data_IF_104543195125
#
_entry.id   IF_104543195125
#
_cell.length_a   1.000
_cell.length_b   1.000
_cell.length_c   1.000
_cell.angle_alpha   90.00
_cell.angle_beta   90.00
_cell.angle_gamma   90.00
#
_symmetry.space_group_name_H-M   'P 1'
#
loop_
_entity.id
_entity.type
_entity.pdbx_description
1 polymer ?
#
# COMPACT_ATOMS: atom_id res chain seq x y z
N UNK A 1 -3.42 10.03 4.27
CA UNK A 1 -3.15 9.82 5.16
C UNK A 1 -3.08 8.88 6.34
N UNK A 2 -4.43 8.99 7.03
CA UNK A 2 -4.60 8.37 8.14
C UNK A 2 -5.12 6.83 7.65
N UNK A 3 -5.48 6.53 6.82
CA UNK A 3 -6.18 5.29 5.81
C UNK A 3 -4.81 4.05 5.33
N UNK A 4 -3.34 4.99 5.36
CA UNK A 4 -2.21 4.17 5.04
C UNK A 4 -1.64 3.86 6.35
N UNK A 5 -1.47 4.62 7.56
CA UNK A 5 -1.26 3.83 8.87
C UNK A 5 -1.94 2.80 9.28
N UNK A 6 -3.53 3.24 8.98
CA UNK A 6 -4.67 2.02 9.65
C UNK A 6 -3.63 0.41 9.23
N UNK A 7 -3.82 0.69 7.77
CA UNK A 7 -3.28 -0.68 6.68
C UNK A 7 -1.59 -1.14 7.62
N UNK A 8 -0.65 -0.33 7.64
CA UNK A 8 0.48 -0.57 8.26
C UNK A 8 0.76 -0.94 9.78
N UNK A 9 -0.17 -0.36 10.18
CA UNK A 9 -0.34 -0.75 11.60
C UNK A 9 -1.17 -2.05 11.64
N UNK A 10 -1.95 -2.40 11.08
CA UNK A 10 -2.45 -4.20 10.86
C UNK A 10 -1.60 -4.83 10.61
N UNK A 11 -0.61 -4.65 9.21
CA UNK A 11 0.51 -5.43 9.01
C UNK A 11 1.69 -6.02 10.04
N UNK A 12 1.59 -4.36 10.69
CA UNK A 12 2.65 -4.18 11.76
C UNK A 12 2.51 -4.95 12.71
N UNK A 13 1.13 -5.16 13.52
CA UNK A 13 0.57 -5.89 14.70
C UNK A 13 0.63 -7.12 13.90
N UNK A 14 0.31 -7.74 12.93
CA UNK A 14 0.28 -8.72 12.41
C UNK A 14 1.90 -9.85 12.36
N UNK A 15 2.78 -8.91 11.80
CA UNK A 15 4.06 -8.81 11.65
C UNK A 15 4.59 -9.43 13.32
N UNK A 16 4.33 -8.34 14.48
CA UNK A 16 4.87 -8.09 15.55
C UNK A 16 4.41 -10.01 16.03
N UNK A 17 2.68 -10.06 16.02
CA UNK A 17 2.48 -11.10 16.71
C UNK A 17 2.94 -12.46 15.99
N UNK A 18 2.72 -12.88 14.60
CA UNK A 18 3.74 -13.30 14.29
C UNK A 18 5.57 -13.60 14.27
N UNK A 19 5.81 -12.69 14.68
CA UNK A 19 7.18 -12.61 15.04
C UNK A 19 7.76 -13.24 16.59
N UNK A 20 6.68 -12.70 17.34
CA UNK A 20 6.73 -13.02 18.57
C UNK A 20 6.80 -14.70 18.72
N UNK A 21 6.18 -15.54 17.54
CA UNK A 21 6.16 -16.44 17.06
C UNK A 21 7.62 -17.43 16.59
N UNK A 22 8.24 -16.03 15.90
CA UNK A 22 9.38 -16.70 15.50
C UNK A 22 10.41 -16.53 16.39
N UNK A 23 10.79 -15.87 16.99
CA UNK A 23 11.46 -15.54 18.50
C UNK A 23 11.43 -16.96 19.29
N UNK A 24 10.66 -17.74 19.21
CA UNK A 24 10.74 -19.14 19.91
C UNK A 24 11.42 -20.40 19.25
N UNK A 25 12.76 -20.23 19.41
CA UNK A 25 13.77 -21.26 18.95
C UNK A 25 14.15 -22.35 20.42
N UNK A 26 13.75 -23.46 20.28
CA UNK A 26 13.86 -24.54 21.28
C UNK A 26 14.65 -24.49 22.40
N UNK A 27 14.12 -24.89 23.26
CA UNK A 27 14.13 -25.36 24.52
C UNK A 27 15.10 -24.75 25.27
N UNK A 28 16.28 -24.98 26.05
CA UNK A 28 17.28 -24.31 26.91
C UNK A 28 18.05 -23.22 26.48
N UNK A 29 17.83 -23.80 25.06
CA UNK A 29 19.12 -22.47 24.33
C UNK A 29 18.39 -21.29 24.20
N UNK A 30 17.30 -21.23 24.54
CA UNK A 30 16.09 -19.93 24.03
C UNK A 30 16.46 -19.26 25.11
N UNK A 31 15.94 -19.37 26.30
CA UNK A 31 16.19 -18.88 27.67
C UNK A 31 17.22 -18.49 28.11
N UNK A 32 18.54 -18.19 27.43
CA UNK A 32 20.01 -18.20 27.24
C UNK A 32 20.08 -17.12 26.00
N UNK A 33 19.50 -17.34 25.25
CA UNK A 33 19.43 -16.19 23.69
C UNK A 33 18.19 -15.46 23.70
N UNK A 34 17.17 -15.71 24.29
CA UNK A 34 15.76 -15.04 24.06
C UNK A 34 16.11 -13.90 24.42
N UNK A 35 16.95 -13.02 25.34
CA UNK A 35 16.98 -11.17 25.53
C UNK A 35 17.60 -11.03 24.18
N UNK A 36 18.63 -11.95 23.35
CA UNK A 36 19.52 -11.35 22.03
C UNK A 36 18.74 -11.16 20.81
N UNK A 37 17.89 -12.33 20.94
CA UNK A 37 16.11 -12.13 19.56
C UNK A 37 15.51 -11.47 20.05
N UNK A 38 15.20 -11.31 21.14
CA UNK A 38 14.04 -9.72 21.10
C UNK A 38 15.13 -8.42 21.15
N UNK A 39 16.29 -8.61 21.11
CA UNK A 39 17.43 -7.36 20.81
C UNK A 39 17.08 -7.06 19.64
N UNK A 40 17.83 -8.61 18.92
CA UNK A 40 17.32 -8.39 17.12
C UNK A 40 16.33 -8.02 16.58
N UNK A 41 15.43 -8.27 17.11
CA UNK A 41 13.83 -8.01 17.23
C UNK A 41 13.16 -6.61 17.39
N UNK A 42 13.63 -5.79 18.44
CA UNK A 42 13.61 -4.91 18.12
C UNK A 42 14.31 -4.27 17.49
N UNK A 43 15.87 -4.40 16.86
CA UNK A 43 16.51 -3.27 15.98
C UNK A 43 15.92 -3.68 14.16
N UNK A 44 15.03 -5.14 14.59
CA UNK A 44 14.42 -4.87 12.58
C UNK A 44 13.44 -4.57 12.85
N UNK A 45 12.80 -4.01 13.97
CA UNK A 45 11.11 -3.31 14.04
C UNK A 45 11.48 -2.04 14.04
N UNK A 46 12.53 -1.60 14.78
CA UNK A 46 12.96 -0.41 14.26
C UNK A 46 13.19 0.22 12.67
N UNK A 47 13.59 -0.55 12.12
CA UNK A 47 14.01 -0.34 10.64
C UNK A 47 13.11 -0.35 9.79
N UNK A 48 12.29 -1.15 10.36
CA UNK A 48 10.71 -1.83 9.17
C UNK A 48 9.78 -0.58 9.46
N UNK A 49 9.93 0.14 10.55
CA UNK A 49 8.74 0.90 11.22
C UNK A 49 9.65 2.56 11.81
N UNK A 50 10.67 2.96 11.11
CA UNK A 50 11.28 4.43 11.52
C UNK A 50 10.01 5.87 11.89
N UNK A 51 8.85 5.31 11.42
CA UNK A 51 8.43 6.45 12.06
C UNK A 51 7.26 6.17 13.18
N UNK A 52 7.71 4.92 13.71
CA UNK A 52 6.33 4.87 15.29
C UNK A 52 7.32 3.90 16.11
N UNK A 53 8.61 3.69 16.15
CA UNK A 53 9.49 3.60 17.03
C UNK A 53 8.73 2.67 18.02
N UNK A 54 8.43 1.18 17.49
CA UNK A 54 7.79 -0.15 17.92
C UNK A 54 8.79 -0.79 18.79
N UNK A 55 8.62 -1.12 19.82
CA UNK A 55 9.30 -2.34 20.71
C UNK A 55 8.54 -3.12 21.60
N UNK A 56 8.90 -4.75 21.46
CA UNK A 56 8.39 -5.54 22.26
C UNK A 56 9.43 -5.75 23.22
N UNK A 57 9.16 -5.83 24.43
CA UNK A 57 9.62 -6.18 25.99
C UNK A 57 9.02 -7.66 26.01
N UNK A 58 9.21 -8.60 26.85
CA UNK A 58 9.16 -9.67 27.37
C UNK A 58 9.03 -9.65 28.96
N UNK A 59 7.19 -9.94 29.18
CA UNK A 59 7.20 -9.39 30.63
C UNK A 59 6.90 -10.67 31.69
N UNK A 60 6.85 -11.79 30.84
CA UNK A 60 7.08 -13.19 31.89
C UNK A 60 7.00 -14.31 30.72
N UNK A 61 7.82 -15.27 31.30
CA UNK A 61 8.29 -16.61 30.69
C UNK A 61 8.37 -17.49 31.78
N UNK A 62 7.50 -18.48 31.55
CA UNK A 62 7.74 -19.63 32.15
C UNK A 62 7.51 -21.10 31.62
N UNK A 63 8.48 -21.62 31.80
CA UNK A 63 8.60 -23.01 30.80
C UNK A 63 8.22 -24.16 31.34
N UNK A 64 7.48 -24.94 30.94
CA UNK A 64 7.39 -26.32 31.00
C UNK A 64 8.23 -27.28 30.28
N UNK A 65 8.23 -28.38 30.27
CA UNK A 65 8.55 -29.75 29.46
C UNK A 65 8.34 -29.83 28.02
N UNK A 66 7.09 -29.08 27.75
CA UNK A 66 6.20 -29.26 26.73
C UNK A 66 6.03 -28.26 25.81
N UNK A 67 5.75 -27.35 26.42
CA UNK A 67 5.57 -25.64 26.64
C UNK A 67 5.95 -24.73 27.36
N UNK A 68 6.10 -23.29 26.51
CA UNK A 68 6.45 -22.05 27.22
C UNK A 68 5.07 -21.21 27.54
N UNK A 69 5.04 -20.59 28.58
CA UNK A 69 3.65 -19.78 29.19
C UNK A 69 4.49 -18.67 28.83
N UNK A 70 4.40 -17.84 28.03
CA UNK A 70 4.94 -16.04 27.88
C UNK A 70 3.95 -14.96 27.71
N UNK A 71 4.62 -14.03 28.31
CA UNK A 71 3.39 -12.56 27.97
C UNK A 71 4.59 -11.84 27.55
N UNK A 72 4.33 -10.90 26.43
CA UNK A 72 5.12 -9.83 25.85
C UNK A 72 3.85 -8.67 25.66
N UNK A 73 4.89 -7.64 25.65
CA UNK A 73 4.53 -5.97 25.84
C UNK A 73 4.92 -5.55 24.58
N UNK A 74 4.21 -5.14 23.66
CA UNK A 74 4.56 -4.47 22.18
C UNK A 74 4.03 -2.80 22.94
N UNK A 75 4.98 -1.77 22.57
CA UNK A 75 5.06 -0.35 22.93
C UNK A 75 5.38 0.50 22.01
N UNK A 76 4.37 1.23 21.42
CA UNK A 76 4.53 2.54 20.89
C UNK A 76 5.52 3.35 21.54
N UNK A 77 7.05 3.83 21.39
CA UNK A 77 7.68 4.25 21.79
C UNK A 77 7.01 6.18 21.10
N UNK A 78 6.15 6.77 21.77
CA UNK A 78 5.47 7.74 21.27
C UNK A 78 6.71 9.13 21.14
N UNK A 79 7.33 9.97 20.34
CA UNK A 79 7.75 10.99 20.52
C UNK A 79 7.00 12.58 20.17
N UNK A 80 7.40 13.81 20.56
CA UNK A 80 6.83 14.84 20.00
C UNK A 80 5.75 14.69 18.95
N UNK A 81 6.31 14.20 17.88
CA UNK A 81 5.70 14.61 16.48
C UNK A 81 4.87 13.23 16.31
N UNK A 82 4.94 11.96 17.44
CA UNK A 82 3.74 11.00 17.38
C UNK A 82 2.37 11.92 16.45
N UNK A 83 0.96 11.01 16.19
CA UNK A 83 -0.08 11.69 16.32
C UNK A 83 -0.45 11.68 17.41
N UNK A 84 -1.65 12.34 17.47
CA UNK A 84 -2.27 12.28 18.86
C UNK A 84 -3.42 11.38 18.79
N UNK A 85 -3.50 10.85 17.84
CA UNK A 85 -4.18 9.65 17.34
C UNK A 85 -3.51 8.20 18.32
N UNK A 86 -2.44 8.48 18.37
CA UNK A 86 -1.71 6.97 18.33
C UNK A 86 -2.25 6.24 20.14
N UNK A 87 -2.28 5.20 20.50
CA UNK A 87 -3.26 4.82 21.95
C UNK A 87 -1.82 5.00 22.38
N UNK A 88 -2.03 5.18 23.51
CA UNK A 88 -0.61 5.88 24.65
C UNK A 88 -0.95 4.89 25.54
N UNK A 89 0.00 3.39 25.74
CA UNK A 89 0.05 2.23 26.88
C UNK A 89 0.93 1.25 25.20
N UNK A 90 1.17 0.30 26.39
CA UNK A 90 1.99 -1.10 25.95
C UNK A 90 -0.11 -2.37 25.76
N UNK A 91 0.75 -3.00 24.74
CA UNK A 91 -0.55 -4.16 24.17
C UNK A 91 0.01 -5.17 24.23
N UNK A 92 -0.44 -5.74 25.39
CA UNK A 92 -0.21 -7.09 25.80
C UNK A 92 -0.47 -8.02 25.11
N UNK A 93 0.37 -9.40 25.15
CA UNK A 93 0.05 -11.04 24.23
C UNK A 93 0.11 -11.60 25.14
N UNK A 94 -0.61 -12.28 25.45
CA UNK A 94 -0.34 -13.86 25.73
C UNK A 94 0.05 -15.12 24.22
N UNK A 95 1.02 -15.83 25.29
CA UNK A 95 1.67 -17.01 23.82
C UNK A 95 1.82 -18.05 24.74
N UNK A 96 1.39 -19.17 24.59
CA UNK A 96 1.33 -20.64 24.44
C UNK A 96 2.38 -21.29 23.43
N UNK A 97 3.89 -21.62 23.71
CA UNK A 97 4.20 -22.02 22.64
C UNK A 97 4.76 -23.89 23.64
N UNK A 98 4.35 -24.64 21.94
CA UNK A 98 4.37 -26.16 22.25
C UNK A 98 5.72 -26.44 21.18
N UNK A 99 6.42 -27.17 22.01
CA UNK A 99 7.85 -27.72 21.52
C UNK A 99 7.56 -28.79 20.52
N UNK A 100 8.42 -28.79 19.85
CA UNK A 100 8.86 -29.57 18.93
C UNK A 100 9.30 -31.18 19.22
N UNK A 101 9.73 -32.09 18.74
CA UNK A 101 9.12 -32.66 16.99
C UNK A 101 7.99 -32.03 16.55
N UNK A 102 7.02 -32.32 17.37
CA UNK A 102 5.33 -32.84 17.38
C UNK A 102 4.59 -31.99 18.03
N UNK A 103 4.51 -30.50 17.69
CA UNK A 103 3.30 -30.07 18.52
C UNK A 103 2.09 -30.61 18.60
N UNK A 104 1.22 -30.85 19.59
CA UNK A 104 0.29 -31.01 19.59
C UNK A 104 -0.46 -30.57 18.78
N UNK A 105 -0.62 -28.86 19.03
CA UNK A 105 -1.94 -28.61 18.33
C UNK A 105 -1.26 -27.73 16.56
N UNK A 106 -0.25 -28.54 16.04
CA UNK A 106 0.42 -28.42 15.08
C UNK A 106 -0.26 -29.73 14.05
N UNK A 107 -0.27 -30.92 14.63
CA UNK A 107 -0.72 -32.12 14.70
C UNK A 107 -2.04 -31.73 14.43
N UNK A 108 -2.86 -31.50 14.96
CA UNK A 108 -4.28 -31.09 14.98
C UNK A 108 -4.77 -30.34 13.72
N UNK A 109 -3.92 -29.23 13.25
CA UNK A 109 -4.30 -28.46 11.72
C UNK A 109 -3.87 -29.42 10.29
N UNK A 110 -3.12 -30.90 10.90
CA UNK A 110 -2.70 -31.79 9.85
C UNK A 110 -1.29 -31.25 9.26
N UNK A 111 -0.41 -30.62 10.23
CA UNK A 111 0.55 -30.71 9.84
C UNK A 111 1.74 -32.19 10.36
N UNK A 112 1.85 -32.97 9.56
CA UNK A 112 2.74 -34.20 9.84
C UNK A 112 4.12 -33.92 10.03
N UNK A 113 5.01 -32.95 9.08
CA UNK A 113 5.88 -33.06 8.72
C UNK A 113 6.76 -32.38 10.41
N UNK A 114 7.76 -32.77 10.92
CA UNK A 114 8.11 -32.38 11.90
C UNK A 114 8.39 -30.95 11.91
N UNK A 115 7.46 -29.79 13.05
CA UNK A 115 8.04 -28.66 13.56
C UNK A 115 9.01 -28.49 14.83
N UNK A 116 9.40 -27.46 14.75
CA UNK A 116 10.17 -27.07 15.67
C UNK A 116 9.06 -26.28 16.85
N UNK A 117 8.24 -25.88 16.56
CA UNK A 117 7.16 -25.44 17.10
C UNK A 117 6.12 -24.89 16.89
N UNK A 118 5.52 -25.23 17.71
CA UNK A 118 3.73 -24.33 17.49
C UNK A 118 3.25 -23.22 18.67
N UNK A 119 2.85 -22.10 18.15
CA UNK A 119 2.62 -20.67 18.76
C UNK A 119 1.24 -20.44 18.78
N UNK A 120 0.67 -20.36 19.99
CA UNK A 120 -0.56 -19.68 19.95
C UNK A 120 -0.51 -18.59 20.79
N UNK A 121 -0.58 -17.14 20.13
CA UNK A 121 -0.80 -16.07 20.96
C UNK A 121 -2.18 -15.03 20.68
N UNK A 122 -2.40 -14.67 21.67
CA UNK A 122 -3.85 -13.58 21.65
C UNK A 122 -3.54 -11.96 22.52
N UNK A 123 -4.21 -11.24 22.38
CA UNK A 123 -4.34 -10.05 22.80
C UNK A 123 -4.44 -10.69 24.24
N UNK A 124 -3.91 -9.86 25.17
CA UNK A 124 -3.95 -10.13 26.79
C UNK A 124 -5.16 -8.96 27.17
N UNK A 125 -6.04 -9.36 27.71
CA UNK A 125 -6.94 -8.66 28.11
C UNK A 125 -6.82 -7.82 29.43
N UNK A 126 -6.44 -6.53 29.34
CA UNK A 126 -5.47 -5.37 30.33
C UNK A 126 -6.51 -4.24 30.61
N UNK A 127 -6.11 -3.28 31.41
CA UNK A 127 -7.60 -2.89 32.26
C UNK A 127 -7.41 -1.19 30.67
N UNK A 128 -5.80 -0.78 29.87
CA UNK A 128 -6.26 -0.17 28.95
C UNK A 128 -6.96 -0.63 27.30
N UNK A 129 -6.83 -2.04 27.88
CA UNK A 129 -7.54 -2.57 26.39
C UNK A 129 -9.46 -2.91 26.60
N UNK A 130 -9.57 -2.65 27.85
CA UNK A 130 -11.26 -2.88 28.38
C UNK A 130 -12.15 -2.83 27.04
N UNK A 131 -12.19 -1.36 26.49
CA UNK A 131 -13.16 -0.96 25.67
C UNK A 131 -12.84 -1.86 24.49
N UNK A 132 -11.95 -1.91 24.23
CA UNK A 132 -11.64 -3.07 22.58
C UNK A 132 -12.20 -4.39 23.24
N UNK A 133 -11.75 -4.83 24.07
CA UNK A 133 -12.74 -6.05 24.39
C UNK A 133 -13.94 -5.97 24.93
N UNK A 134 -14.67 -5.09 24.89
CA UNK A 134 -15.96 -4.57 24.74
C UNK A 134 -16.68 -4.63 23.58
N UNK A 135 -16.00 -4.33 22.50
CA UNK A 135 -16.39 -4.16 21.29
C UNK A 135 -16.37 -5.61 20.80
N UNK A 136 -15.31 -6.60 21.30
CA UNK A 136 -15.44 -7.67 20.58
C UNK A 136 -16.19 -8.72 21.26
N UNK A 137 -16.75 -8.12 22.38
CA UNK A 137 -17.31 -9.17 23.27
C UNK A 137 -16.60 -10.27 24.26
N UNK A 138 -15.65 -9.26 24.49
CA UNK A 138 -14.79 -10.29 25.64
C UNK A 138 -13.96 -11.22 24.57
N UNK A 139 -14.24 -11.48 23.78
CA UNK A 139 -12.99 -12.28 23.04
C UNK A 139 -11.96 -11.85 22.37
N UNK A 140 -10.66 -12.16 22.17
CA UNK A 140 -9.20 -11.42 21.76
C UNK A 140 -9.50 -10.55 20.55
N UNK A 141 -9.58 -9.55 20.62
CA UNK A 141 -9.04 -8.97 19.08
C UNK A 141 -8.08 -9.22 18.37
N UNK A 142 -7.20 -9.85 18.99
CA UNK A 142 -6.41 -10.35 17.88
C UNK A 142 -5.45 -11.78 18.12
N UNK A 143 -5.47 -12.82 17.31
CA UNK A 143 -5.24 -14.03 17.71
C UNK A 143 -4.58 -14.36 16.86
N UNK A 144 -3.62 -15.10 17.25
CA UNK A 144 -1.95 -15.69 16.01
C UNK A 144 -2.17 -17.16 16.39
N UNK A 145 -2.01 -17.82 15.11
CA UNK A 145 -1.00 -18.96 15.15
C UNK A 145 -0.36 -19.45 14.26
N UNK A 146 0.94 -19.69 15.01
CA UNK A 146 1.72 -19.95 13.75
C UNK A 146 2.86 -21.66 14.07
N UNK A 147 3.15 -22.01 12.72
CA UNK A 147 4.04 -22.81 13.20
C UNK A 147 5.30 -23.04 12.61
N UNK A 148 6.52 -22.68 13.36
CA UNK A 148 7.45 -22.75 13.08
C UNK A 148 8.39 -24.26 12.10
N UNK A 149 9.15 -23.99 11.45
CA UNK A 149 9.78 -25.10 11.32
C UNK A 149 11.33 -25.26 11.39
N UNK A 150 12.33 -26.45 11.51
CA UNK A 150 13.45 -26.88 11.83
C UNK A 150 14.65 -25.49 10.61
N UNK A 151 13.83 -25.28 9.77
CA UNK A 151 14.39 -24.48 8.75
C UNK A 151 14.48 -22.77 8.93
N UNK A 152 14.07 -22.84 10.38
CA UNK A 152 13.67 -21.19 10.78
C UNK A 152 12.15 -20.71 9.98
N UNK A 153 12.03 -20.74 8.61
CA UNK A 153 10.37 -20.80 8.25
C UNK A 153 8.93 -20.70 8.79
N UNK A 154 8.89 -19.45 9.22
CA UNK A 154 7.32 -19.62 10.03
C UNK A 154 6.33 -19.17 8.95
N UNK A 155 5.53 -20.12 9.36
CA UNK A 155 4.25 -19.80 9.18
C UNK A 155 2.90 -19.34 9.82
N UNK A 156 1.78 -18.10 9.69
CA UNK A 156 1.28 -18.30 10.30
C UNK A 156 -0.09 -17.94 10.16
N UNK A 157 -1.11 -18.00 10.45
CA UNK A 157 -2.49 -17.71 10.54
C UNK A 157 -2.97 -16.48 11.81
N UNK A 158 -3.80 -14.82 11.32
CA UNK A 158 -3.84 -13.97 12.59
C UNK A 158 -5.22 -13.73 11.93
N UNK A 159 -6.07 -13.79 13.15
CA UNK A 159 -7.31 -13.48 13.12
C UNK A 159 -7.67 -12.00 13.63
N UNK A 160 -7.81 -11.08 13.14
CA UNK A 160 -8.69 -9.93 13.76
C UNK A 160 -10.26 -9.95 14.14
N UNK A 161 -10.43 -10.10 15.59
CA UNK A 161 -12.09 -10.06 15.50
C UNK A 161 -13.01 -9.31 14.79
N UNK A 162 -14.16 -9.84 14.67
CA UNK A 162 -15.21 -8.90 14.02
C UNK A 162 -15.68 -7.75 14.94
N UNK A 163 -16.32 -6.25 14.90
CA UNK A 163 -16.07 -5.62 15.74
C UNK A 163 -18.02 -4.84 14.87
N UNK A 164 -18.53 -4.96 16.09
CA UNK A 164 -19.59 -4.04 15.32
C UNK A 164 -20.14 -2.55 16.77
N UNK A 165 -20.23 -1.83 16.73
CA UNK A 165 -20.23 -0.53 17.63
C UNK A 165 -21.22 0.32 17.40
N UNK A 166 -22.55 1.23 17.99
CA UNK A 166 -22.78 1.97 17.26
C UNK A 166 -22.48 2.82 18.52
N UNK A 167 -22.09 4.28 18.26
CA UNK A 167 -21.62 5.63 19.21
C UNK A 167 -22.22 6.84 18.20
N UNK A 168 -22.93 7.91 19.20
CA UNK A 168 -23.42 8.96 18.42
C UNK A 168 -23.76 9.20 16.86
N UNK A 169 -24.64 8.11 17.08
CA UNK A 169 -25.15 7.92 15.14
C UNK A 169 -24.75 7.48 14.42
N UNK A 170 -22.88 7.04 14.47
CA UNK A 170 -21.96 6.48 13.96
C UNK A 170 -22.07 5.05 14.37
N UNK A 171 -22.63 4.29 13.03
CA UNK A 171 -22.38 2.25 13.31
C UNK A 171 -20.72 2.12 12.81
N UNK A 172 -20.66 0.91 12.90
CA UNK A 172 -18.96 0.51 12.48
C UNK A 172 -19.31 -0.77 12.78
N UNK A 173 -19.62 -2.05 10.95
CA UNK A 173 -19.61 -2.98 11.00
C UNK A 173 -18.92 -3.68 10.63
N UNK A 174 -17.69 -4.02 10.79
CA UNK A 174 -16.59 -4.88 10.14
C UNK A 174 -16.46 -6.43 10.83
N UNK A 175 -16.42 -7.00 9.80
CA UNK A 175 -16.79 -8.51 9.57
C UNK A 175 -15.42 -9.25 10.60
N UNK A 176 -13.97 -8.95 10.41
CA UNK A 176 -13.05 -9.10 11.13
C UNK A 176 -12.20 -9.30 10.19
N UNK A 177 -11.16 -9.67 9.99
CA UNK A 177 -9.62 -9.94 8.97
C UNK A 177 -8.95 -11.18 9.57
N UNK A 178 -8.94 -12.23 8.20
CA UNK A 178 -7.73 -13.16 8.19
C UNK A 178 -6.26 -12.74 7.35
N UNK A 179 -5.69 -12.99 8.29
CA UNK A 179 -4.07 -12.77 7.82
C UNK A 179 -3.41 -14.09 7.52
N UNK A 180 -2.93 -14.42 6.13
CA UNK A 180 -2.13 -15.82 6.51
C UNK A 180 -0.75 -15.30 6.11
N UNK A 181 0.41 -15.48 6.33
CA UNK A 181 2.06 -15.72 6.07
C UNK A 181 3.00 -16.70 6.22
N UNK A 182 3.84 -16.51 5.53
CA UNK A 182 5.09 -17.11 5.65
C UNK A 182 6.48 -15.84 5.54
N UNK A 183 7.20 -16.50 6.16
CA UNK A 183 8.30 -15.47 6.58
C UNK A 183 9.66 -16.38 6.96
N UNK A 184 10.70 -16.33 6.42
CA UNK A 184 12.37 -16.88 7.03
C UNK A 184 12.65 -16.12 8.06
N UNK A 185 13.44 -17.09 8.92
CA UNK A 185 14.51 -16.72 10.28
C UNK A 185 15.01 -14.82 9.86
N UNK A 186 15.27 -14.46 9.37
CA UNK A 186 16.16 -13.69 9.06
C UNK A 186 14.96 -12.19 8.27
N UNK A 187 13.59 -12.53 8.19
CA UNK A 187 12.71 -11.60 7.50
C UNK A 187 13.45 -11.47 6.19
N UNK A 188 13.80 -11.91 5.42
CA UNK A 188 14.55 -11.51 4.06
C UNK A 188 13.50 -11.94 3.32
N UNK A 189 12.82 -12.74 3.55
CA UNK A 189 11.40 -13.59 2.69
C UNK A 189 10.53 -13.57 3.33
N UNK A 190 9.06 -12.59 2.87
CA UNK A 190 7.89 -12.57 3.26
C UNK A 190 6.97 -12.63 2.19
N UNK A 191 6.09 -13.71 2.24
CA UNK A 191 4.55 -13.89 1.76
C UNK A 191 3.39 -13.44 3.01
N UNK A 192 2.55 -12.82 2.46
CA UNK A 192 1.45 -12.02 3.30
C UNK A 192 0.01 -12.53 2.69
N UNK A 193 -0.72 -12.33 3.07
CA UNK A 193 -2.44 -12.51 2.01
C UNK A 193 -3.31 -12.41 3.54
N UNK A 194 -3.97 -11.31 3.40
CA UNK A 194 -4.92 -10.44 3.77
C UNK A 194 -6.72 -10.41 3.19
N UNK A 195 -7.26 -10.90 4.30
CA UNK A 195 -8.94 -10.93 3.61
C UNK A 195 -9.88 -10.63 4.56
N UNK A 196 -10.94 -9.56 3.83
CA UNK A 196 -11.48 -9.00 4.64
C UNK A 196 -13.17 -9.19 4.13
N UNK A 197 -14.53 -9.55 4.85
CA UNK A 197 -15.65 -9.58 3.39
C UNK A 197 -16.03 -8.49 3.83
N UNK A 198 -16.65 -7.69 4.92
CA UNK A 198 -16.84 -6.42 4.65
C UNK A 198 -16.81 -5.68 6.13
N UNK A 199 -16.40 -4.22 5.58
CA UNK A 199 -16.91 -3.23 6.34
C UNK A 199 -17.50 -2.06 5.86
N UNK A 200 -18.61 -1.61 6.65
CA UNK A 200 -19.68 -0.88 6.85
C UNK A 200 -19.45 0.57 8.18
N UNK A 201 -19.13 1.71 7.24
CA UNK A 201 -19.37 2.71 8.68
C UNK A 201 -20.38 3.83 7.95
N UNK A 202 -21.77 3.40 9.18
CA UNK A 202 -22.89 4.54 8.94
C UNK A 202 -23.33 5.27 9.70
N UNK A 203 -23.32 6.66 9.30
CA UNK A 203 -23.34 7.85 10.16
C UNK A 203 -24.21 8.58 9.51
N UNK A 204 -25.30 8.18 8.99
CA UNK A 204 -26.20 8.31 8.59
C UNK A 204 -27.55 9.38 9.12
N UNK A 205 -26.97 8.63 10.46
CA UNK A 205 -27.76 9.63 12.03
C UNK A 205 -27.09 10.27 12.51
N UNK A 206 -25.84 10.90 12.35
CA UNK A 206 -24.53 12.04 12.83
C UNK A 206 -25.15 13.22 12.20
N UNK A 207 -24.42 14.46 12.85
CA UNK A 207 -24.35 15.55 11.99
C UNK A 207 -24.07 15.86 10.30
N UNK A 208 -22.97 15.34 10.21
CA UNK A 208 -22.76 15.40 8.81
C UNK A 208 -22.90 13.50 8.03
N UNK A 209 -24.08 13.36 7.74
CA UNK A 209 -24.76 12.11 7.42
C UNK A 209 -23.68 11.55 6.07
N UNK A 210 -23.02 10.58 6.48
CA UNK A 210 -22.38 9.67 5.33
C UNK A 210 -22.52 8.31 5.75
N UNK A 211 -22.44 7.29 4.72
CA UNK A 211 -22.30 5.66 4.47
C UNK A 211 -20.85 5.81 3.36
N UNK A 212 -19.95 4.75 4.19
CA UNK A 212 -19.46 3.82 3.64
C UNK A 212 -19.23 2.53 3.37
N UNK A 213 -19.21 1.88 2.38
CA UNK A 213 -18.93 0.37 2.72
C UNK A 213 -17.87 -0.19 1.76
N UNK A 214 -17.63 -1.51 2.43
CA UNK A 214 -16.50 -1.87 1.28
C UNK A 214 -16.53 -2.96 1.41
N UNK A 215 -16.80 -3.98 0.30
CA UNK A 215 -16.95 -5.64 0.42
C UNK A 215 -15.61 -6.37 -0.40
N UNK A 216 -15.23 -7.46 -0.08
CA UNK A 216 -14.25 -8.13 -1.15
C UNK A 216 -13.14 -7.71 -0.37
N UNK A 217 -12.21 -7.42 0.47
CA UNK A 217 -10.73 -7.01 0.68
C UNK A 217 -9.94 -7.76 0.36
N UNK A 218 -8.94 -8.28 -0.28
CA UNK A 218 -8.09 -8.98 -0.25
C UNK A 218 -6.53 -8.00 -0.50
N UNK A 219 -5.80 -8.61 0.40
CA UNK A 219 -4.27 -8.10 0.18
C UNK A 219 -3.79 -9.18 0.20
N UNK A 220 -2.30 -9.13 -0.93
CA UNK A 220 -1.41 -10.07 -1.00
C UNK A 220 -0.10 -9.31 -1.16
N UNK A 221 0.82 -9.90 -0.26
CA UNK A 221 2.18 -9.39 -0.71
C UNK A 221 3.14 -10.53 -0.55
N UNK A 222 4.23 -10.61 -1.62
CA UNK A 222 5.32 -11.07 -1.63
C UNK A 222 6.45 -10.21 -1.51
N UNK A 223 7.40 -10.64 -0.68
CA UNK A 223 8.65 -9.57 -0.73
C UNK A 223 9.91 -10.57 -0.56
N UNK A 224 11.43 -10.28 -0.69
CA UNK A 224 12.31 -10.77 -0.72
C UNK A 224 13.58 -9.68 -0.69
N UNK A 225 14.25 -9.87 0.03
CA UNK A 225 15.82 -8.76 -0.02
C UNK A 225 16.61 -9.07 -1.26
N UNK A 226 16.51 -8.09 -2.06
CA UNK A 226 17.12 -8.49 -3.42
C UNK A 226 19.04 -8.19 -2.81
N UNK A 227 19.49 -8.25 -4.56
CA UNK A 227 21.07 -8.26 -4.51
C UNK A 227 21.55 -7.09 -3.84
N UNK A 228 20.99 -6.10 -4.36
CA UNK A 228 21.37 -4.74 -3.88
C UNK A 228 20.60 -4.41 -2.25
N UNK A 229 20.04 -5.02 -1.38
CA UNK A 229 19.95 -5.11 -0.15
C UNK A 229 18.46 -4.15 -0.13
N UNK A 230 18.03 -4.21 -1.16
CA UNK A 230 16.73 -3.70 -1.56
C UNK A 230 15.32 -4.53 -1.49
N UNK A 231 14.46 -4.37 -0.46
CA UNK A 231 12.82 -5.22 -0.77
C UNK A 231 13.12 -5.26 -2.16
N UNK A 232 11.93 -6.62 -3.16
CA UNK A 232 11.76 -6.56 -3.84
C UNK A 232 10.94 -7.47 -3.79
N UNK A 233 9.85 -7.47 -4.84
CA UNK A 233 8.61 -8.31 -4.65
C UNK A 233 7.37 -7.53 -5.47
N UNK A 234 6.30 -8.19 -5.11
CA UNK A 234 5.20 -7.85 -5.15
C UNK A 234 4.06 -7.42 -4.53
N UNK A 235 2.95 -6.68 -4.45
CA UNK A 235 2.27 -6.02 -3.40
C UNK A 235 0.65 -5.91 -4.14
N UNK A 236 -0.31 -6.36 -4.05
CA UNK A 236 -1.86 -6.45 -4.70
C UNK A 236 -2.81 -6.34 -3.51
N UNK A 237 -3.74 -4.97 -3.68
CA UNK A 237 -4.71 -4.75 -3.12
C UNK A 237 -5.90 -4.91 -3.99
N UNK A 238 -7.36 -6.01 -4.11
CA UNK A 238 -8.03 -5.84 -4.22
C UNK A 238 -9.56 -5.42 -3.56
N UNK A 239 -10.05 -5.16 -4.10
CA UNK A 239 -11.34 -4.40 -3.14
C UNK A 239 -12.87 -4.54 -4.39
N UNK A 240 -13.87 -5.66 -4.07
CA UNK A 240 -14.72 -6.09 -4.90
C UNK A 240 -15.64 -4.73 -5.13
N UNK A 241 -16.14 -3.81 -4.27
CA UNK A 241 -16.86 -3.43 -4.38
C UNK A 241 -16.64 -2.12 -3.24
N UNK A 242 -16.89 -0.63 -3.59
CA UNK A 242 -16.74 0.39 -2.93
C UNK A 242 -18.40 1.36 -2.72
N UNK A 243 -19.40 1.26 -1.87
CA UNK A 243 -20.41 1.94 -2.14
C UNK A 243 -19.92 3.58 -0.81
N UNK A 244 -20.66 4.57 -1.49
CA UNK A 244 -20.24 5.89 -1.03
C UNK A 244 -21.59 6.70 -0.91
N UNK A 245 -21.87 6.87 0.21
CA UNK A 245 -23.48 7.89 0.09
C UNK A 245 -23.15 8.92 1.00
N UNK A 246 -23.59 10.03 0.27
CA UNK A 246 -23.72 11.60 1.37
C UNK A 246 -24.51 12.26 0.60
N UNK A 247 -25.40 12.19 1.41
CA UNK A 247 -26.67 13.52 0.76
C UNK A 247 -26.59 14.61 1.07
N UNK A 248 -25.92 15.52 1.87
CA UNK A 248 -25.84 16.56 2.07
C UNK A 248 -25.48 17.57 0.77
N UNK A 249 -24.09 16.42 0.00
CA UNK A 249 -23.75 16.50 -1.21
C UNK A 249 -23.90 16.24 -2.42
N UNK A 250 -25.18 15.72 -2.36
CA UNK A 250 -25.49 14.88 -3.63
C UNK A 250 -24.88 13.25 -4.17
N UNK A 251 -23.99 13.24 -3.11
CA UNK A 251 -22.95 12.25 -3.92
C UNK A 251 -23.44 10.10 -3.27
N UNK A 252 -23.56 10.06 -4.46
CA UNK A 252 -23.95 8.40 -4.49
C UNK A 252 -23.07 7.60 -5.73
N UNK A 253 -21.86 7.39 -4.77
CA UNK A 253 -20.75 6.52 -5.57
C UNK A 253 -20.80 5.37 -5.34
N UNK A 254 -20.69 4.47 -6.28
CA UNK A 254 -20.17 2.67 -6.47
C UNK A 254 -19.23 2.75 -7.62
N UNK A 255 -18.49 1.58 -7.10
CA UNK A 255 -17.14 1.47 -7.52
C UNK A 255 -17.03 -0.26 -7.57
N UNK A 256 -17.12 -0.96 -8.64
CA UNK A 256 -16.70 -2.59 -8.38
C UNK A 256 -15.33 -2.72 -8.77
N UNK A 257 -14.54 -3.69 -8.34
CA UNK A 257 -13.79 -4.02 -9.12
C UNK A 257 -12.25 -3.17 -8.92
N UNK A 258 -11.83 -2.67 -8.19
CA UNK A 258 -10.78 -2.06 -7.35
C UNK A 258 -9.50 -2.69 -7.25
N UNK A 259 -8.50 -2.17 -8.03
CA UNK A 259 -7.20 -2.82 -7.77
C UNK A 259 -5.84 -1.92 -8.20
N UNK A 260 -4.98 -2.13 -6.87
CA UNK A 260 -4.10 -1.69 -6.85
C UNK A 260 -2.70 -2.66 -6.91
N UNK A 261 -1.78 -2.65 -7.76
CA UNK A 261 -0.91 -3.33 -7.35
C UNK A 261 0.56 -2.83 -7.32
N UNK A 262 1.90 -2.85 -6.75
CA UNK A 262 3.52 -2.32 -7.09
C UNK A 262 4.10 -3.69 -7.33
N UNK A 263 4.83 -3.55 -8.03
CA UNK A 263 6.14 -4.41 -8.54
C UNK A 263 7.33 -3.94 -8.19
N UNK A 264 8.19 -4.52 -7.53
CA UNK A 264 10.01 -4.21 -7.48
C UNK A 264 10.41 -5.29 -7.54
N UNK A 265 11.08 -4.90 -8.93
CA UNK A 265 12.09 -6.23 -9.61
C UNK A 265 13.61 -5.72 -10.00
N UNK A 266 14.79 -6.74 -10.00
CA UNK A 266 15.98 -6.53 -10.17
C UNK A 266 16.38 -7.47 -11.29
N UNK A 267 17.40 -6.73 -12.10
CA UNK A 267 18.34 -7.11 -13.15
C UNK A 267 19.49 -7.14 -12.35
N UNK A 268 20.75 -7.58 -13.71
CA UNK A 268 21.87 -7.65 -13.12
C UNK A 268 22.48 -5.87 -12.49
N UNK A 269 22.12 -4.59 -12.92
CA UNK A 269 22.58 -3.66 -12.77
C UNK A 269 21.31 -2.95 -11.97
N UNK A 270 20.16 -3.24 -12.42
CA UNK A 270 19.03 -2.09 -11.90
C UNK A 270 17.91 -2.21 -11.10
N UNK A 271 16.87 -1.70 -10.97
CA UNK A 271 15.64 -1.84 -10.26
C UNK A 271 15.04 -1.27 -10.89
N UNK A 272 13.67 -1.99 -11.30
CA UNK A 272 12.21 -1.80 -11.87
C UNK A 272 11.41 -1.53 -10.94
N UNK A 273 10.32 -0.38 -11.18
CA UNK A 273 9.26 -0.60 -10.53
C UNK A 273 8.26 -0.41 -11.33
N UNK A 274 7.10 -0.98 -10.82
CA UNK A 274 5.61 -1.04 -11.75
C UNK A 274 5.01 -1.07 -10.55
N UNK A 275 3.51 0.37 -10.99
CA UNK A 275 2.54 0.35 -10.46
C UNK A 275 1.33 0.40 -11.42
N UNK A 276 0.35 -0.52 -11.08
CA UNK A 276 -0.87 -0.64 -11.54
C UNK A 276 -1.90 -0.47 -10.35
N UNK A 277 -3.07 0.29 -11.55
CA UNK A 277 -4.26 0.55 -11.20
C UNK A 277 -5.65 0.09 -12.17
N UNK A 278 -6.47 -0.27 -11.35
CA UNK A 278 -7.73 -0.74 -12.23
C UNK A 278 -8.86 -0.50 -11.31
N UNK A 279 -9.85 -0.17 -12.06
CA UNK A 279 -11.51 0.42 -11.92
C UNK A 279 -12.03 -0.66 -12.68
N UNK A 280 -12.91 -1.84 -12.05
CA UNK A 280 -14.67 -1.83 -13.02
C UNK A 280 -15.17 -0.81 -13.05
N UNK A 281 -16.64 -0.95 -13.23
CA UNK A 281 -17.39 0.52 -13.22
C UNK A 281 -17.36 0.94 -12.22
N UNK A 282 -17.33 2.61 -12.85
CA UNK A 282 -17.67 3.65 -11.91
C UNK A 282 -19.08 4.47 -11.66
N UNK A 283 -19.74 4.44 -10.80
CA UNK A 283 -21.46 5.24 -11.06
C UNK A 283 -21.38 5.92 -10.19
N UNK A 284 -21.74 6.93 -10.37
CA UNK A 284 -21.88 8.34 -9.50
C UNK A 284 -23.35 8.54 -9.87
N UNK A 285 -24.13 9.21 -9.10
CA UNK A 285 -25.77 9.56 -9.00
C UNK A 285 -26.26 8.90 -10.29
N UNK A 286 -25.64 7.86 -10.34
CA UNK A 286 -26.56 6.79 -11.37
C UNK A 286 -26.40 7.07 -13.06
N UNK A 287 -25.15 7.52 -12.62
CA UNK A 287 -24.34 8.03 -14.28
C UNK A 287 -23.12 6.99 -14.00
N UNK A 288 -23.10 5.98 -15.25
CA UNK A 288 -22.21 5.11 -15.72
C UNK A 288 -20.91 5.55 -15.76
N UNK A 289 -19.82 6.02 -15.33
CA UNK A 289 -18.63 6.97 -15.89
C UNK A 289 -17.72 5.60 -16.50
N UNK A 290 -18.03 4.37 -16.55
CA UNK A 290 -17.14 3.46 -17.12
C UNK A 290 -16.13 3.09 -16.47
N UNK A 291 -14.59 2.29 -16.92
CA UNK A 291 -13.86 1.85 -15.90
C UNK A 291 -12.55 2.59 -16.78
N UNK A 292 -11.63 2.03 -15.75
CA UNK A 292 -10.25 2.95 -16.58
C UNK A 292 -9.09 1.86 -15.68
N UNK A 293 -8.09 1.96 -16.39
CA UNK A 293 -6.39 0.90 -15.89
C UNK A 293 -5.58 2.43 -15.80
N UNK A 294 -4.49 1.94 -15.45
CA UNK A 294 -3.13 2.86 -15.67
C UNK A 294 -1.93 1.73 -15.10
N UNK A 295 -1.25 1.89 -16.09
CA UNK A 295 0.22 1.00 -15.63
C UNK A 295 1.11 2.29 -15.72
N UNK A 296 1.65 2.25 -14.64
CA UNK A 296 3.13 3.16 -14.23
C UNK A 296 4.46 2.65 -14.01
N UNK A 297 5.91 2.73 -14.76
CA UNK A 297 6.88 2.00 -14.81
C UNK A 297 7.94 2.86 -14.39
N UNK A 298 8.83 2.72 -13.78
CA UNK A 298 10.07 3.49 -13.65
C UNK A 298 11.13 2.10 -14.25
N UNK A 299 11.78 1.76 -14.95
CA UNK A 299 12.48 1.10 -15.48
C UNK A 299 14.06 1.50 -15.01
N UNK A 300 14.89 0.57 -15.37
CA UNK A 300 16.15 0.85 -15.26
C UNK A 300 17.29 1.88 -14.06
N UNK A 301 16.69 1.90 -12.87
CA UNK A 301 17.22 2.91 -12.39
C UNK A 301 18.24 1.81 -11.57
N UNK A 302 19.41 2.77 -11.82
CA UNK A 302 20.82 2.27 -10.40
C UNK A 302 20.56 1.74 -9.56
N UNK A 303 20.73 -0.07 -9.42
CA UNK A 303 20.65 -0.93 -8.09
C UNK A 303 21.30 -0.05 -6.88
N UNK A 304 22.72 0.53 -7.19
CA UNK A 304 23.13 0.99 -6.06
C UNK A 304 23.37 2.46 -5.29
N UNK A 305 22.32 3.24 -6.65
CA UNK A 305 21.72 4.95 -6.18
C UNK A 305 20.64 4.30 -5.36
N UNK A 306 19.33 3.38 -6.08
CA UNK A 306 18.32 3.16 -5.26
C UNK A 306 18.78 2.71 -3.81
N UNK A 307 19.47 1.89 -3.32
CA UNK A 307 20.28 1.83 -2.15
C UNK A 307 20.94 2.65 -1.28
N UNK A 308 21.63 3.70 -1.89
CA UNK A 308 21.93 4.53 -1.11
C UNK A 308 20.60 5.99 -1.03
N UNK A 309 20.09 5.83 -1.77
CA UNK A 309 18.37 6.72 -1.51
C UNK A 309 17.74 6.04 -0.78
N UNK A 310 17.58 5.13 -0.58
CA UNK A 310 16.69 4.26 0.86
C UNK A 310 17.57 4.53 1.24
N UNK A 311 18.80 3.99 2.17
CA UNK A 311 19.14 4.73 3.30
C UNK A 311 19.52 6.14 3.64
N UNK A 312 19.92 7.18 2.58
CA UNK A 312 19.53 7.94 3.21
C UNK A 312 18.16 8.60 3.69
N UNK A 313 17.36 8.22 2.86
CA UNK A 313 15.87 8.73 3.11
C UNK A 313 15.39 8.56 4.87
N UNK A 314 15.82 6.63 5.10
CA UNK A 314 15.75 5.98 6.46
C UNK A 314 16.43 6.83 7.18
N UNK A 315 17.25 6.90 7.22
CA UNK A 315 18.69 7.84 8.40
C UNK A 315 17.74 9.36 8.07
N UNK A 316 17.00 10.10 7.13
CA UNK A 316 16.63 11.50 7.49
C UNK A 316 15.55 11.16 8.38
N UNK A 317 14.76 10.21 7.91
CA UNK A 317 13.51 10.27 8.84
C UNK A 317 13.87 9.43 10.44
N UNK A 318 14.50 8.62 10.55
CA UNK A 318 15.43 8.94 12.11
C UNK A 318 15.54 9.93 13.01
N UNK A 319 16.22 10.32 11.53
CA UNK A 319 17.49 11.87 12.74
C UNK A 319 15.77 12.71 12.89
N UNK A 320 14.84 13.01 12.00
CA UNK A 320 13.53 14.03 12.06
C UNK A 320 12.76 13.23 13.18
N UNK A 321 12.70 11.85 13.82
CA UNK A 321 11.92 11.66 14.46
C UNK A 321 12.71 11.71 15.55
N UNK A 322 13.52 11.93 15.97
CA UNK A 322 14.43 11.77 16.88
C UNK A 322 14.72 13.14 17.60
N UNK A 323 14.28 14.33 16.28
CA UNK A 323 14.32 15.86 16.84
C UNK A 323 13.28 16.41 17.31
N UNK A 324 13.36 17.24 18.50
CA UNK A 324 12.78 17.83 19.04
C UNK A 324 12.16 19.16 18.52
N UNK A 325 12.73 19.53 17.20
CA UNK A 325 12.42 20.71 16.31
C UNK A 325 11.11 20.23 15.51
N UNK A 326 10.07 21.43 15.49
CA UNK A 326 8.66 20.97 14.45
C UNK A 326 8.91 21.28 13.08
N UNK A 327 10.46 22.01 12.96
CA UNK A 327 10.91 22.21 11.47
C UNK A 327 11.31 20.77 10.59
N UNK A 328 10.65 20.96 9.53
CA UNK A 328 11.02 19.97 8.13
C UNK A 328 12.00 19.42 7.70
N UNK A 329 12.77 18.95 6.69
CA UNK A 329 13.98 18.66 6.48
C UNK A 329 14.47 20.09 6.43
N UNK A 330 15.75 20.02 6.81
CA UNK A 330 16.76 21.11 6.53
C UNK A 330 17.19 21.27 5.05
N UNK A 331 17.36 22.55 4.47
CA UNK A 331 17.99 22.56 3.25
C UNK A 331 19.00 21.66 2.63
N UNK A 332 19.97 21.26 3.72
CA UNK A 332 21.18 20.06 3.75
C UNK A 332 20.53 19.21 3.26
N UNK A 333 19.45 18.04 4.13
CA UNK A 333 19.22 17.55 4.12
C UNK A 333 18.74 17.17 2.69
N UNK A 334 17.73 18.05 2.30
CA UNK A 334 17.00 18.04 0.83
C UNK A 334 18.31 18.19 -0.23
N UNK A 335 19.20 18.56 0.06
CA UNK A 335 20.18 18.45 -1.23
C UNK A 335 20.88 16.89 -0.92
N UNK A 336 21.07 16.45 0.22
CA UNK A 336 21.67 14.96 -0.07
C UNK A 336 20.99 14.29 -0.69
N UNK A 337 19.57 14.33 -0.25
CA UNK A 337 18.23 13.51 -0.92
C UNK A 337 18.46 13.80 -2.72
N UNK A 338 18.64 15.22 -2.90
CA UNK A 338 18.45 15.62 -4.50
C UNK A 338 19.96 15.03 -5.09
N UNK A 339 21.03 14.97 -4.73
CA UNK A 339 22.49 14.38 -5.09
C UNK A 339 22.42 12.99 -5.40
N UNK A 340 21.65 12.29 -3.86
CA UNK A 340 21.24 10.90 -4.50
C UNK A 340 20.04 10.59 -5.28
N UNK A 341 19.25 11.61 -5.26
CA UNK A 341 18.27 10.84 -7.00
C UNK A 341 19.31 11.05 -8.06
N UNK A 342 19.54 12.30 -7.97
CA UNK A 342 20.74 12.58 -9.41
C UNK A 342 21.69 10.96 -9.33
N UNK A 343 22.40 10.29 -8.69
CA UNK A 343 22.54 9.47 -9.51
C UNK A 343 22.04 8.57 -9.73
N UNK A 344 20.56 7.96 -9.45
CA UNK A 344 19.60 7.56 -10.44
C UNK A 344 19.84 7.69 -11.53
N UNK A 345 20.27 8.38 -12.62
CA UNK A 345 20.45 9.26 -14.01
C UNK A 345 21.48 8.16 -14.43
N UNK A 346 22.51 7.27 -13.66
CA UNK A 346 23.37 6.61 -13.98
C UNK A 346 23.10 5.39 -15.15
N UNK A 347 21.90 4.77 -14.40
CA UNK A 347 21.29 3.67 -14.88
C UNK A 347 20.61 4.13 -16.73
N UNK A 348 19.98 5.35 -16.88
CA UNK A 348 19.53 5.47 -18.20
C UNK A 348 18.28 5.30 -17.77
N UNK A 349 17.28 5.65 -16.96
CA UNK A 349 16.36 5.69 -16.50
C UNK A 349 15.15 5.81 -17.61
N UNK A 350 13.78 4.91 -17.78
CA UNK A 350 13.07 5.30 -18.59
C UNK A 350 11.40 5.73 -17.57
N UNK A 351 10.60 6.44 -17.63
CA UNK A 351 9.46 6.36 -17.53
C UNK A 351 8.64 6.35 -18.43
N UNK A 352 7.57 5.35 -17.94
CA UNK A 352 6.41 5.16 -18.88
C UNK A 352 5.23 4.91 -18.57
N UNK A 353 4.06 5.57 -18.99
CA UNK A 353 2.40 5.27 -18.56
C UNK A 353 1.69 4.44 -19.60
N UNK A 354 1.75 3.46 -19.49
CA UNK A 354 1.20 2.47 -20.53
C UNK A 354 0.48 1.25 -20.25
N UNK A 355 -1.14 1.08 -20.48
CA UNK A 355 -1.36 2.21 -20.94
C UNK A 355 -2.54 3.59 -19.81
N UNK A 356 -2.51 4.48 -19.70
CA UNK A 356 -3.71 4.98 -19.06
C UNK A 356 -4.58 5.05 -20.23
N UNK A 357 -5.71 4.22 -19.72
CA UNK A 357 -6.75 4.07 -20.55
C UNK A 357 -9.00 4.23 -19.95
N UNK A 358 -9.57 4.59 -20.29
CA UNK A 358 -10.82 4.93 -20.21
C UNK A 358 -11.88 4.24 -20.56
N UNK A 359 -12.68 3.49 -20.61
CA UNK A 359 -13.45 3.22 -21.09
C UNK A 359 -14.87 2.94 -20.40
N UNK A 360 -15.70 2.97 -21.51
CA UNK A 360 -17.46 3.17 -21.51
C UNK A 360 -17.67 2.36 -22.52
N UNK A 361 -18.99 2.01 -22.29
CA UNK A 361 -19.87 1.43 -23.44
C UNK A 361 -20.05 1.83 -24.89
N UNK A 362 -19.59 3.20 -25.02
CA UNK A 362 -18.99 3.79 -26.15
C UNK A 362 -18.11 4.60 -26.76
N UNK A 363 -17.21 3.85 -26.23
CA UNK A 363 -15.35 4.08 -26.53
C UNK A 363 -14.62 4.12 -26.00
N UNK A 364 -13.63 4.03 -26.35
CA UNK A 364 -11.96 3.88 -24.78
C UNK A 364 -10.95 5.03 -25.50
N UNK A 365 -10.99 5.86 -24.34
CA UNK A 365 -9.52 6.74 -24.63
C UNK A 365 -8.19 6.46 -23.98
N UNK A 366 -7.01 6.63 -24.56
CA UNK A 366 -5.98 6.13 -24.50
C UNK A 366 -5.16 6.86 -24.03
N UNK A 367 -4.11 6.96 -23.20
CA UNK A 367 -2.65 7.76 -23.45
C UNK A 367 -1.27 6.75 -23.02
N UNK A 368 -1.02 6.98 -23.70
CA UNK A 368 0.81 6.47 -23.51
C UNK A 368 1.77 7.15 -23.73
N UNK A 369 2.30 6.97 -22.82
CA UNK A 369 3.44 8.03 -22.86
C UNK A 369 5.13 7.67 -21.93
N UNK A 370 6.08 7.58 -22.82
CA UNK A 370 7.13 7.28 -22.65
C UNK A 370 8.24 9.03 -22.56
N UNK A 371 9.58 8.03 -21.45
CA UNK A 371 10.20 9.09 -21.36
C UNK A 371 11.16 8.16 -20.76
N UNK A 372 12.32 8.19 -21.98
CA UNK A 372 13.94 8.20 -21.72
C UNK A 372 14.80 9.30 -21.14
N UNK A 373 14.98 9.15 -20.03
CA UNK A 373 16.35 9.62 -19.69
C UNK A 373 17.94 9.13 -19.48
N UNK A 374 19.04 10.34 -20.18
CA UNK A 374 20.36 10.03 -20.03
C UNK A 374 21.20 10.54 -19.17
N UNK A 375 22.11 10.43 -18.40
CA UNK A 375 22.56 10.95 -17.49
C UNK A 375 23.81 11.76 -18.44
N UNK A 376 23.14 13.57 -18.13
CA UNK A 376 24.49 14.34 -18.15
C UNK A 376 25.64 14.13 -18.51
N UNK A 377 26.58 14.52 -19.55
CA UNK A 377 27.90 14.24 -19.01
C UNK A 377 28.79 15.45 -17.80
N UNK A 378 28.27 16.23 -17.82
CA UNK A 378 28.83 17.43 -16.77
C UNK A 378 27.97 17.79 -15.75
N UNK A 379 27.46 16.87 -14.96
CA UNK A 379 26.07 17.22 -13.76
C UNK A 379 26.68 17.98 -12.86
N UNK A 380 28.20 17.93 -12.44
CA UNK A 380 28.97 18.68 -11.42
C UNK A 380 28.56 20.35 -11.74
N UNK A 381 28.52 20.83 -13.30
CA UNK A 381 28.58 22.17 -13.48
C UNK A 381 27.24 22.65 -13.68
N UNK A 382 26.32 21.54 -13.82
CA UNK A 382 24.84 22.36 -13.81
C UNK A 382 23.75 22.61 -12.76
N UNK A 383 23.26 23.68 -13.08
CA UNK A 383 21.65 23.61 -12.19
C UNK A 383 21.04 22.39 -12.32
N UNK A 384 19.44 22.42 -11.40
CA UNK A 384 19.10 21.57 -11.49
C UNK A 384 18.06 20.98 -12.77
N UNK A 385 17.72 22.82 -13.18
CA UNK A 385 17.00 22.96 -14.31
C UNK A 385 17.70 22.35 -15.48
N UNK A 386 19.01 22.61 -15.77
CA UNK A 386 19.44 22.33 -16.80
C UNK A 386 20.07 20.90 -16.82
N UNK A 387 20.59 20.03 -15.65
CA UNK A 387 20.20 18.81 -15.64
C UNK A 387 18.90 17.99 -16.17
N UNK A 388 17.30 18.93 -15.69
CA UNK A 388 16.59 18.07 -16.16
C UNK A 388 16.62 18.07 -17.47
N UNK A 389 16.76 19.45 -18.51
CA UNK A 389 16.78 19.07 -19.73
C UNK A 389 17.44 18.46 -20.38
N UNK A 390 18.58 18.43 -19.99
CA UNK A 390 19.77 17.69 -20.73
C UNK A 390 19.66 16.21 -20.27
N UNK A 391 18.61 15.98 -19.46
CA UNK A 391 18.64 14.46 -18.63
C UNK A 391 17.64 13.91 -19.81
N UNK A 392 16.99 14.69 -20.60
CA UNK A 392 15.76 14.02 -21.82
C UNK A 392 16.10 13.39 -23.08
N UNK A 393 16.29 12.49 -23.31
CA UNK A 393 16.89 11.33 -24.08
C UNK A 393 15.58 11.66 -25.54
N UNK A 394 14.72 11.13 -24.77
CA UNK A 394 13.23 10.75 -25.62
C UNK A 394 12.07 11.06 -25.03
N UNK A 395 11.18 11.36 -25.86
CA UNK A 395 9.49 11.27 -25.49
C UNK A 395 9.00 11.04 -26.26
N UNK A 396 7.77 10.16 -26.08
CA UNK A 396 6.82 9.18 -27.33
C UNK A 396 5.64 9.32 -26.40
N UNK A 397 4.81 10.06 -26.85
CA UNK A 397 3.71 10.25 -26.08
C UNK A 397 2.24 10.32 -27.35
N UNK A 398 1.26 9.15 -27.12
CA UNK A 398 0.27 8.80 -28.41
C UNK A 398 -1.02 9.37 -27.45
N UNK A 399 -2.00 9.96 -27.33
CA UNK A 399 -3.39 10.47 -27.06
C UNK A 399 -4.57 9.57 -27.81
N UNK A 400 -5.51 8.86 -27.50
CA UNK A 400 -6.62 8.75 -28.14
C UNK A 400 -7.91 9.14 -27.43
N UNK A 401 -8.29 9.41 -28.27
CA UNK A 401 -9.69 10.15 -27.34
C UNK A 401 -10.73 10.02 -28.59
N UNK A 402 -11.74 8.89 -27.68
CA UNK A 402 -13.03 8.73 -28.40
C UNK A 402 -14.33 9.68 -28.21
N UNK A 403 -14.56 10.25 -29.28
CA UNK A 403 -15.49 11.48 -29.66
C UNK A 403 -17.14 10.58 -28.97
N UNK A 404 -17.34 9.49 -29.13
CA UNK A 404 -18.58 8.96 -28.97
C UNK A 404 -18.39 8.65 -27.46
N UNK A 405 -17.54 8.31 -26.71
CA UNK A 405 -17.56 8.10 -25.10
C UNK A 405 -17.00 9.43 -24.55
N UNK A 406 -16.43 10.55 -25.30
CA UNK A 406 -16.97 12.14 -24.20
C UNK A 406 -17.72 12.86 -24.85
N UNK A 407 -18.62 12.37 -25.94
CA UNK A 407 -20.10 12.99 -26.17
C UNK A 407 -21.10 12.22 -25.24
N UNK A 408 -20.56 10.89 -25.02
CA UNK A 408 -21.99 10.34 -24.03
C UNK A 408 -21.87 10.69 -22.39
N UNK A 409 -20.56 11.19 -21.89
CA UNK A 409 -20.38 11.62 -20.67
C UNK A 409 -20.37 12.96 -20.93
N UNK A 410 -20.36 13.83 -21.30
CA UNK A 410 -21.35 15.02 -21.55
C UNK A 410 -22.57 15.21 -21.48
N UNK A 411 -23.08 14.03 -22.23
CA UNK A 411 -24.68 14.49 -22.35
C UNK A 411 -25.04 13.73 -20.88
N UNK A 412 -24.75 12.93 -20.35
CA UNK A 412 -25.44 12.30 -19.11
C UNK A 412 -24.72 13.52 -17.84
N UNK A 413 -23.65 14.10 -18.10
CA UNK A 413 -23.40 15.08 -17.06
C UNK A 413 -24.57 16.32 -17.10
N UNK A 414 -24.96 16.47 -18.57
CA UNK A 414 -25.76 18.18 -18.63
C UNK A 414 -27.22 17.54 -18.22
N UNK A 415 -27.43 16.45 -18.50
CA UNK A 415 -28.50 15.50 -17.88
C UNK A 415 -29.28 15.50 -16.66
N UNK A 416 -27.92 15.06 -15.78
CA UNK A 416 -28.16 15.20 -14.24
C UNK A 416 -28.12 15.98 -13.83
N UNK A 417 -26.97 16.87 -13.87
CA UNK A 417 -26.19 17.54 -13.03
C UNK A 417 -27.03 19.31 -13.62
N UNK A 418 -27.60 19.37 -14.55
CA UNK A 418 -27.97 20.68 -15.16
C UNK A 418 -29.73 20.74 -15.54
N UNK A 419 -30.16 19.65 -15.15
CA UNK A 419 -31.23 19.06 -15.40
C UNK A 419 -32.06 19.52 -17.06
N UNK A 420 -30.62 19.37 -18.16
CA UNK A 420 -31.00 19.32 -19.36
C UNK A 420 -31.98 18.43 -19.82
N UNK A 421 -32.89 18.87 -21.06
CA UNK A 421 -33.40 17.93 -21.96
C UNK A 421 -32.42 16.84 -22.54
N UNK A 422 -32.76 15.56 -22.50
CA UNK A 422 -31.69 14.48 -23.10
C UNK A 422 -30.88 14.70 -24.86
N UNK A 423 -32.08 15.21 -25.42
CA UNK A 423 -32.00 15.81 -26.96
C UNK A 423 -31.20 17.24 -27.15
N UNK A 424 -31.12 18.03 -26.15
CA UNK A 424 -30.51 19.31 -26.20
C UNK A 424 -28.80 19.02 -25.84
N UNK A 425 -28.88 18.24 -24.26
CA UNK A 425 -27.60 17.85 -23.68
C UNK A 425 -26.84 17.33 -24.86
N UNK A 426 -27.44 16.47 -25.92
CA UNK A 426 -26.99 15.93 -27.02
C UNK A 426 -26.36 16.31 -28.02
N UNK A 427 -27.34 17.12 -28.33
CA UNK A 427 -26.91 18.43 -29.35
C UNK A 427 -25.72 19.19 -29.15
N UNK A 428 -25.62 19.60 -28.06
CA UNK A 428 -24.52 20.83 -27.46
C UNK A 428 -23.09 19.43 -27.00
N UNK A 429 -23.23 18.25 -26.54
CA UNK A 429 -22.24 17.62 -26.53
C UNK A 429 -21.50 17.16 -28.03
N UNK A 430 -22.23 16.92 -29.01
CA UNK A 430 -21.92 16.80 -30.18
C UNK A 430 -21.04 18.17 -30.55
N UNK A 431 -21.76 19.46 -30.77
CA UNK A 431 -21.28 20.90 -31.02
C UNK A 431 -19.63 20.44 -29.97
N UNK A 432 -19.48 20.62 -28.68
CA UNK A 432 -18.80 20.85 -28.34
C UNK A 432 -17.74 19.94 -28.52
N UNK A 433 -17.45 18.58 -28.83
CA UNK A 433 -16.70 17.36 -29.64
C UNK A 433 -16.55 17.67 -30.55
N UNK A 434 -17.17 18.21 -31.99
CA UNK A 434 -16.83 18.93 -32.72
C UNK A 434 -15.28 20.16 -32.73
N UNK A 435 -15.94 21.16 -31.76
CA UNK A 435 -15.59 22.64 -31.66
C UNK A 435 -13.93 21.81 -31.06
N UNK A 436 -13.67 20.64 -30.34
CA UNK A 436 -12.32 20.20 -29.48
C UNK A 436 -11.55 19.34 -30.40
N UNK A 437 -12.39 18.60 -31.73
CA UNK A 437 -11.86 18.17 -32.84
C UNK A 437 -11.14 19.18 -33.61
N UNK A 438 -11.74 20.04 -33.77
CA UNK A 438 -11.41 20.91 -34.77
C UNK A 438 -10.31 21.66 -33.99
N UNK A 439 -10.55 21.91 -32.64
CA UNK A 439 -9.26 22.88 -32.20
C UNK A 439 -7.83 22.03 -32.21
N UNK A 440 -7.94 20.62 -32.01
CA UNK A 440 -6.76 20.01 -31.84
C UNK A 440 -6.31 19.90 -33.53
N UNK A 441 -6.76 19.56 -34.36
CA UNK A 441 -6.40 19.96 -35.60
C UNK A 441 -6.02 21.40 -35.86
N UNK A 442 -6.43 22.29 -35.76
CA UNK A 442 -5.62 23.22 -35.55
C UNK A 442 -4.87 24.14 -35.26
N UNK A 443 -4.55 23.69 -33.99
CA UNK A 443 -3.05 23.76 -33.17
C UNK A 443 -2.41 22.38 -33.57
N UNK A 444 -2.27 21.64 -34.32
CA UNK A 444 -1.93 20.78 -35.35
C UNK A 444 -1.43 19.47 -34.18
N UNK A 445 -2.19 19.44 -33.09
CA UNK A 445 -1.97 18.21 -31.78
C UNK A 445 -2.93 17.04 -31.76
N UNK A 446 -3.64 16.90 -32.55
CA UNK A 446 -4.26 15.82 -33.38
C UNK A 446 -4.83 15.69 -34.48
N UNK A 447 -4.97 14.46 -34.94
CA UNK A 447 -5.48 14.54 -36.18
C UNK A 447 -6.92 13.54 -35.86
N UNK A 448 -8.40 14.19 -37.13
CA UNK A 448 -9.62 12.93 -36.51
C UNK A 448 -9.26 11.43 -37.45
N UNK A 449 -9.36 10.68 -36.76
CA UNK A 449 -9.31 9.30 -37.48
C UNK A 449 -10.54 8.12 -36.94
N UNK A 450 -11.50 8.43 -37.83
CA UNK A 450 -12.50 7.69 -37.67
C UNK A 450 -13.66 8.80 -36.11
N UNK A 451 -13.83 7.65 -35.15
CA UNK A 451 -14.27 7.89 -34.21
C UNK A 451 -13.57 8.60 -33.50
N UNK A 452 -11.89 8.48 -33.38
CA UNK A 452 -11.41 9.04 -32.45
C UNK A 452 -10.77 10.66 -33.11
N UNK A 453 -9.94 11.31 -31.86
CA UNK A 453 -8.93 12.10 -31.84
C UNK A 453 -7.52 11.15 -31.45
N UNK A 454 -6.56 11.68 -32.48
CA UNK A 454 -5.47 10.83 -32.27
C UNK A 454 -4.56 12.02 -32.40
N UNK A 455 -3.83 12.40 -31.13
CA UNK A 455 -2.31 13.11 -30.96
C UNK A 455 -1.08 12.51 -30.91
N UNK A 456 -0.03 12.82 -31.39
CA UNK A 456 1.10 12.24 -31.43
C UNK A 456 1.77 12.93 -31.43
N UNK A 457 2.95 12.79 -30.43
CA UNK A 457 4.75 13.65 -30.02
C UNK A 457 5.22 12.73 -29.61
N UNK A 458 6.80 12.80 -30.44
CA UNK A 458 8.13 12.33 -30.36
C UNK A 458 9.04 13.88 -30.36
N UNK A 459 9.88 13.19 -29.19
CA UNK A 459 10.82 14.11 -29.15
C UNK A 459 12.01 13.29 -29.05
N UNK A 460 13.06 13.05 -30.03
CA UNK A 460 14.36 12.47 -29.58
C UNK A 460 15.54 13.76 -30.15
N UNK A 461 16.57 13.53 -29.61
CA UNK A 461 18.05 13.97 -30.25
C UNK A 461 17.88 15.84 -30.43
N UNK A 462 17.07 16.22 -29.33
CA UNK A 462 17.04 17.71 -29.23
C UNK A 462 16.14 18.09 -30.77
N UNK A 463 14.97 17.21 -31.26
CA UNK A 463 14.34 17.68 -31.95
C UNK A 463 12.50 17.36 -31.59
N UNK A 464 11.59 17.92 -31.70
CA UNK A 464 10.35 17.36 -31.62
C UNK A 464 9.48 17.12 -32.66
N UNK A 465 8.77 16.44 -33.05
CA UNK A 465 7.54 16.44 -33.74
C UNK A 465 6.28 16.45 -33.46
N UNK A 466 5.16 16.74 -33.92
CA UNK A 466 3.80 16.43 -33.57
C UNK A 466 3.14 15.95 -34.77
#
# INVERSE_FOLDING_TARGET
MKKSVAITLGVVIVGAGSWVGATWYTGKRIEESSQRHLAEANEKLAKLTPLFGLRIDQLKYERSLFSTQARYGLSLVKNDKSPDAMPAGMIEFDAVVEHGPFPKSALATGALAPKLAYVHAEMAKTDNLKEVFELTKGVSPLISDATISYSGVTSSTSKIAPVKITHEGTSVDFSGMVVTGDFDRNLQGVTARGVMDTLTIDASKSNDPAKVSIAGMTIDANSRVGKFGVSIGDSDLKIKRIDVTRPEDDIKLSLDNFGYGVKLSEDDKSINVQAAYQTGDIIVNDVALGNGQAVIKLAKLDGQAVKQLSDTYNQLVRQYMASTEDEGLKDEQIQVLLDNAGKLLAGNPSFSIDPLSWKTGKGESKLNFTLDLANPADVKNLTPQEIAVQAIKRIDATLIISKPMVKDLMTQYAVKKDGMAADKAAEEAEQNVRQMSGMAEMFNVGKNEGDNIVGKFTFADGMGDL
#
